data_IF_841103915098
#
_entry.id   IF_841103915098
#
_cell.length_a   1.000
_cell.length_b   1.000
_cell.length_c   1.000
_cell.angle_alpha   90.00
_cell.angle_beta   90.00
_cell.angle_gamma   90.00
#
_symmetry.space_group_name_H-M   'P 1'
#
loop_
_entity.id
_entity.type
_entity.pdbx_description
1 polymer ?
#
# COMPACT_ATOMS: atom_id res chain seq x y z
N UNK A 1 30.77 -30.16 -57.56
CA UNK A 1 29.05 -30.31 -57.14
C UNK A 1 29.27 -30.11 -55.94
N UNK A 2 28.30 -29.09 -55.67
CA UNK A 2 28.10 -28.19 -54.27
C UNK A 2 26.54 -28.55 -54.30
N UNK A 3 26.40 -28.46 -52.79
CA UNK A 3 24.70 -27.79 -52.21
C UNK A 3 23.35 -28.78 -51.66
N UNK A 4 23.80 -29.20 -50.72
CA UNK A 4 22.62 -29.92 -49.92
C UNK A 4 22.81 -29.95 -48.12
N UNK A 5 23.34 -28.67 -47.86
CA UNK A 5 23.18 -28.92 -46.34
C UNK A 5 23.44 -27.23 -45.51
N UNK A 6 22.24 -26.25 -45.61
CA UNK A 6 22.56 -25.35 -45.47
C UNK A 6 21.08 -24.54 -45.74
N UNK A 7 20.16 -24.79 -45.25
CA UNK A 7 18.57 -24.36 -45.00
C UNK A 7 17.47 -24.25 -43.79
N UNK A 8 17.94 -25.35 -42.85
CA UNK A 8 17.44 -25.54 -41.49
C UNK A 8 18.17 -24.87 -40.13
N UNK A 9 18.81 -23.80 -40.34
CA UNK A 9 19.36 -23.21 -39.14
C UNK A 9 18.99 -21.79 -38.71
N UNK A 10 17.85 -20.98 -39.82
CA UNK A 10 17.94 -19.75 -39.38
C UNK A 10 16.56 -19.55 -39.25
N UNK A 11 15.52 -20.39 -39.20
CA UNK A 11 14.02 -20.02 -38.95
C UNK A 11 14.14 -19.85 -37.00
N UNK A 12 14.75 -21.39 -36.63
CA UNK A 12 14.31 -20.30 -34.61
C UNK A 12 15.10 -19.62 -33.83
N UNK A 13 15.53 -18.70 -34.73
CA UNK A 13 16.24 -17.48 -34.09
C UNK A 13 14.94 -16.42 -34.31
N UNK A 14 13.85 -16.49 -35.30
CA UNK A 14 12.74 -14.97 -35.04
C UNK A 14 11.38 -15.64 -34.21
N UNK A 15 11.29 -16.57 -33.69
CA UNK A 15 9.92 -16.71 -32.72
C UNK A 15 10.65 -16.09 -31.28
N UNK A 16 11.23 -16.02 -30.59
CA UNK A 16 12.11 -16.09 -29.27
C UNK A 16 12.16 -14.25 -28.72
N UNK A 17 11.70 -13.25 -29.64
CA UNK A 17 12.29 -12.22 -29.59
C UNK A 17 10.55 -11.17 -29.38
N UNK A 18 9.00 -11.99 -29.02
CA UNK A 18 7.86 -11.00 -29.11
C UNK A 18 7.43 -11.52 -27.45
N UNK A 19 7.82 -11.83 -26.79
CA UNK A 19 7.17 -12.39 -25.42
C UNK A 19 7.06 -11.10 -24.27
N UNK A 20 8.06 -10.36 -24.05
CA UNK A 20 8.58 -9.59 -22.85
C UNK A 20 7.91 -8.08 -22.79
N UNK A 21 6.88 -7.88 -23.26
CA UNK A 21 6.23 -6.81 -23.21
C UNK A 21 4.94 -6.69 -22.19
N UNK A 22 4.31 -7.56 -21.50
CA UNK A 22 3.07 -7.63 -20.77
C UNK A 22 3.17 -7.82 -19.24
N UNK A 23 4.22 -7.25 -18.48
CA UNK A 23 3.90 -7.14 -16.76
C UNK A 23 4.31 -5.74 -16.87
N UNK A 24 3.54 -4.56 -16.42
CA UNK A 24 4.09 -3.45 -15.67
C UNK A 24 2.46 -2.29 -15.63
N UNK A 25 1.60 -3.31 -15.24
CA UNK A 25 0.03 -1.84 -15.26
C UNK A 25 -0.52 -2.27 -13.81
N UNK A 26 -0.29 -2.83 -12.93
CA UNK A 26 -1.22 -3.43 -11.57
C UNK A 26 -0.64 -2.85 -10.74
N UNK A 27 0.92 -1.88 -9.81
CA UNK A 27 1.48 -1.49 -8.83
C UNK A 27 0.47 -0.12 -8.49
N UNK A 28 0.05 0.48 -9.32
CA UNK A 28 -0.37 1.65 -8.77
C UNK A 28 -1.53 1.79 -7.85
N UNK A 29 -2.68 0.82 -8.10
CA UNK A 29 -3.96 0.61 -7.24
C UNK A 29 -3.96 -0.03 -5.41
N UNK A 30 -3.01 -1.05 -5.68
CA UNK A 30 -2.37 -1.65 -4.37
C UNK A 30 -2.27 -1.03 -3.20
N UNK A 31 -0.86 0.51 -3.53
CA UNK A 31 -1.15 1.32 -2.85
C UNK A 31 -1.68 2.31 -2.20
N UNK A 32 -2.98 2.82 -2.93
CA UNK A 32 -3.70 3.87 -2.62
C UNK A 32 -5.09 2.89 -1.65
N UNK A 33 -5.36 1.51 -1.93
CA UNK A 33 -5.83 0.59 -0.72
C UNK A 33 -5.17 0.39 0.05
N UNK A 34 -3.74 -0.25 0.45
CA UNK A 34 -3.46 -0.54 1.57
C UNK A 34 -2.77 1.24 2.40
N UNK A 35 -2.96 2.02 1.84
CA UNK A 35 -2.71 3.79 2.53
C UNK A 35 -4.12 3.84 3.03
N UNK A 36 -5.42 3.54 2.74
CA UNK A 36 -6.75 3.49 2.90
C UNK A 36 -7.01 3.06 3.79
N UNK A 37 -6.22 1.31 4.03
CA UNK A 37 -6.68 0.62 4.80
C UNK A 37 -5.72 0.76 6.09
N UNK A 38 -4.93 1.71 5.73
CA UNK A 38 -3.64 1.98 6.95
C UNK A 38 -4.09 3.28 7.22
N UNK A 39 -4.90 4.24 6.97
CA UNK A 39 -5.48 5.33 7.50
C UNK A 39 -6.80 4.92 8.34
N UNK A 40 -7.67 3.68 7.82
CA UNK A 40 -9.00 3.71 8.75
C UNK A 40 -8.44 3.04 10.12
N UNK A 41 -7.20 1.97 9.90
CA UNK A 41 -7.26 1.42 11.53
C UNK A 41 -6.38 2.22 11.97
N UNK A 42 -5.67 3.55 11.51
CA UNK A 42 -5.21 4.89 12.38
C UNK A 42 -6.12 5.57 13.41
N UNK A 43 -7.47 5.55 12.39
CA UNK A 43 -9.07 6.44 13.02
C UNK A 43 -9.64 5.37 14.02
N UNK A 44 -9.36 4.27 14.17
CA UNK A 44 -10.03 3.58 14.48
C UNK A 44 -8.96 3.71 15.95
N UNK A 45 -8.04 2.74 15.33
CA UNK A 45 -6.85 2.83 17.33
C UNK A 45 -7.07 4.99 17.89
N UNK A 46 -7.20 5.96 17.62
CA UNK A 46 -7.80 6.95 17.44
C UNK A 46 -8.31 7.25 18.48
N UNK A 47 -10.23 6.67 17.96
CA UNK A 47 -11.23 6.35 19.01
C UNK A 47 -11.03 5.25 20.10
N UNK A 48 -10.34 4.17 20.17
CA UNK A 48 -10.22 3.41 20.74
C UNK A 48 -9.31 4.16 21.71
N UNK A 49 -8.56 4.49 21.73
CA UNK A 49 -7.42 5.26 22.82
C UNK A 49 -8.44 6.52 22.97
N UNK A 50 -9.39 7.23 22.62
CA UNK A 50 -9.96 8.41 23.19
C UNK A 50 -11.15 7.72 23.89
N UNK A 51 -12.08 6.97 24.04
CA UNK A 51 -12.89 5.94 24.72
C UNK A 51 -11.87 5.68 26.26
N UNK A 52 -10.78 4.89 25.93
CA UNK A 52 -9.74 4.69 27.19
C UNK A 52 -9.88 5.47 28.34
N UNK A 53 -8.82 6.92 27.05
CA UNK A 53 -8.99 8.18 28.00
C UNK A 53 -10.39 9.05 28.65
N UNK A 54 -11.49 8.34 28.32
CA UNK A 54 -12.79 8.71 28.73
C UNK A 54 -13.31 7.93 30.46
N UNK A 55 -12.59 6.45 30.23
CA UNK A 55 -12.55 5.79 30.99
C UNK A 55 -11.58 5.90 32.14
N UNK A 56 -10.64 6.48 31.95
CA UNK A 56 -9.78 6.48 33.08
C UNK A 56 -9.70 7.78 34.15
N UNK A 57 -9.27 7.69 35.02
CA UNK A 57 -9.43 8.52 36.18
C UNK A 57 -8.12 8.83 37.06
N UNK A 58 -7.85 10.03 37.22
CA UNK A 58 -7.10 10.78 38.58
C UNK A 58 -5.78 11.13 37.42
N UNK A 59 -4.62 10.79 37.63
CA UNK A 59 -3.26 11.07 37.23
C UNK A 59 -3.29 9.63 35.97
N UNK A 60 -3.98 9.03 35.99
CA UNK A 60 -3.51 8.21 34.44
C UNK A 60 -4.45 8.72 33.96
N UNK A 61 -5.63 9.17 33.51
CA UNK A 61 -6.66 9.98 32.90
C UNK A 61 -5.83 11.51 32.16
N UNK A 62 -4.82 12.01 33.16
CA UNK A 62 -4.22 13.47 32.49
C UNK A 62 -3.09 12.58 31.88
N UNK A 63 -2.58 11.52 31.86
CA UNK A 63 -1.70 10.60 30.97
C UNK A 63 -2.11 10.08 29.83
N UNK A 64 -2.84 9.52 29.92
CA UNK A 64 -4.22 8.98 28.62
C UNK A 64 -4.61 10.41 27.82
N UNK A 65 -5.06 11.30 27.97
CA UNK A 65 -4.57 12.45 27.36
C UNK A 65 -3.79 13.15 26.83
N UNK A 66 -2.44 12.96 27.36
CA UNK A 66 -1.14 12.98 26.34
C UNK A 66 -1.04 12.41 25.39
N UNK A 67 -1.10 11.24 25.82
CA UNK A 67 -1.10 10.04 24.59
C UNK A 67 -2.41 10.48 23.49
N UNK A 68 -2.95 10.34 23.90
CA UNK A 68 -4.31 11.20 23.01
C UNK A 68 -3.58 12.27 22.36
N UNK A 69 -3.58 13.55 22.84
CA UNK A 69 -3.19 14.70 21.56
C UNK A 69 -1.89 14.74 21.04
N UNK A 70 -1.01 13.44 21.71
CA UNK A 70 0.41 13.07 20.38
C UNK A 70 0.00 12.44 19.50
N UNK A 71 -1.15 11.52 19.59
CA UNK A 71 -2.18 11.07 18.28
C UNK A 71 -2.76 11.84 17.33
N UNK A 72 -2.98 12.94 17.81
CA UNK A 72 -3.96 13.72 16.91
C UNK A 72 -3.70 14.45 15.66
N UNK A 73 -2.50 14.57 15.33
CA UNK A 73 -1.86 14.57 14.49
C UNK A 73 -1.91 13.73 12.83
N UNK A 74 -1.35 12.29 13.36
CA UNK A 74 -1.83 11.18 12.70
C UNK A 74 -3.13 10.99 12.54
N UNK A 75 -4.21 11.03 13.24
CA UNK A 75 -5.55 10.83 12.93
C UNK A 75 -6.16 11.94 12.12
N UNK A 76 -5.77 13.05 12.28
CA UNK A 76 -5.70 14.20 11.08
C UNK A 76 -5.68 13.49 9.79
N UNK A 77 -4.54 13.28 9.69
CA UNK A 77 -3.63 12.78 8.46
C UNK A 77 -4.30 11.78 7.97
N UNK A 78 -4.74 10.47 8.82
CA UNK A 78 -5.15 9.47 7.97
C UNK A 78 -7.25 9.91 8.04
N UNK A 79 -7.32 10.59 8.65
CA UNK A 79 -8.93 11.18 8.45
C UNK A 79 -9.42 12.31 7.03
N UNK A 80 -8.13 13.29 6.64
CA UNK A 80 -8.11 13.66 5.46
C UNK A 80 -7.64 12.91 4.29
N UNK A 81 -6.56 11.53 4.30
CA UNK A 81 -6.46 10.59 3.59
C UNK A 81 -7.85 10.18 3.11
N UNK A 82 -8.68 9.44 4.00
CA UNK A 82 -9.95 8.94 3.75
C UNK A 82 -11.38 9.34 3.38
N UNK A 83 -11.06 10.99 3.07
CA UNK A 83 -12.00 12.30 2.41
C UNK A 83 -11.66 12.75 1.73
N UNK A 84 -10.24 12.21 0.52
CA UNK A 84 -9.90 12.09 -0.58
C UNK A 84 -9.81 10.95 -1.42
N UNK A 85 -10.08 10.09 -0.51
CA UNK A 85 -10.20 8.71 -1.24
C UNK A 85 -11.50 8.32 -2.11
#
# INVERSE_FOLDING_TARGET
MTSTRTLISTITALVFIFSSMHIAAEVTNTNLSEQIKSAQGQVDKYKSLRLNCANAKGASQKQCYRKLNAATGDYKAAKRLLGEA
#
